data_IF_133512919781
#
_entry.id   IF_133512919781
#
_cell.length_a   1.000
_cell.length_b   1.000
_cell.length_c   1.000
_cell.angle_alpha   90.00
_cell.angle_beta   90.00
_cell.angle_gamma   90.00
#
_symmetry.space_group_name_H-M   'P 1'
#
loop_
_entity.id
_entity.type
_entity.pdbx_description
1 polymer ?
#
# COMPACT_ATOMS: atom_id res chain seq x y z
N UNK A 1 16.27 30.08 -13.25
CA UNK A 1 16.91 28.92 -12.40
C UNK A 1 16.47 28.76 -10.92
N UNK A 2 16.00 29.73 -10.43
CA UNK A 2 15.22 28.91 -8.87
C UNK A 2 14.43 28.20 -8.75
N UNK A 3 13.37 28.76 -9.80
CA UNK A 3 11.80 28.02 -10.28
C UNK A 3 12.30 26.11 -10.81
N UNK A 4 13.33 25.96 -11.28
CA UNK A 4 13.48 24.54 -11.61
C UNK A 4 14.52 24.06 -10.80
N UNK A 5 15.19 24.85 -9.62
CA UNK A 5 15.86 24.29 -8.66
C UNK A 5 14.44 23.89 -7.84
N UNK A 6 13.82 24.49 -7.70
CA UNK A 6 12.03 24.82 -7.15
C UNK A 6 11.06 23.15 -7.17
N UNK A 7 11.30 23.08 -8.18
CA UNK A 7 10.76 21.75 -9.10
C UNK A 7 11.53 20.26 -8.80
N UNK A 8 12.88 20.43 -8.62
CA UNK A 8 13.60 19.62 -8.73
C UNK A 8 13.23 18.98 -6.85
N UNK A 9 13.65 20.14 -6.04
CA UNK A 9 13.47 19.88 -4.63
C UNK A 9 11.87 19.06 -4.62
N UNK A 10 10.97 20.01 -4.92
CA UNK A 10 9.51 19.20 -4.97
C UNK A 10 9.34 17.59 -5.52
N UNK A 11 10.40 17.14 -6.47
CA UNK A 11 10.11 15.59 -7.06
C UNK A 11 10.87 15.30 -6.25
N UNK A 12 11.97 15.51 -5.21
CA UNK A 12 13.12 14.82 -4.73
C UNK A 12 11.88 14.27 -3.06
N UNK A 13 11.57 15.27 -2.74
CA UNK A 13 10.59 15.33 -1.50
C UNK A 13 9.43 14.32 -2.22
N UNK A 14 8.62 14.18 -2.81
CA UNK A 14 7.62 13.23 -3.56
C UNK A 14 8.68 11.71 -3.54
N UNK A 15 9.35 11.58 -4.55
CA UNK A 15 9.98 10.50 -4.29
C UNK A 15 10.63 9.88 -2.67
N UNK A 16 10.94 10.78 -1.60
CA UNK A 16 10.73 10.17 -0.69
C UNK A 16 10.22 9.64 0.25
N UNK A 17 9.05 10.90 -0.22
CA UNK A 17 7.75 10.06 0.48
C UNK A 17 7.15 8.58 0.13
N UNK A 18 6.89 8.57 -1.18
CA UNK A 18 7.15 7.24 -1.82
C UNK A 18 7.93 6.22 -0.89
N UNK A 19 9.02 6.44 -0.94
CA UNK A 19 9.96 5.82 -0.71
C UNK A 19 10.09 5.09 0.86
N UNK A 20 9.43 6.49 1.76
CA UNK A 20 9.30 6.41 3.02
C UNK A 20 8.00 5.39 3.22
N UNK A 21 6.87 5.42 2.65
CA UNK A 21 5.43 4.38 2.39
C UNK A 21 6.39 2.85 2.10
N UNK A 22 6.71 2.68 1.27
CA UNK A 22 6.77 1.79 0.56
C UNK A 22 8.19 0.80 2.26
N UNK A 23 9.11 1.67 2.92
CA UNK A 23 9.96 0.82 4.00
C UNK A 23 8.57 0.63 5.17
N UNK A 24 7.84 1.34 5.57
CA UNK A 24 6.87 1.32 6.06
C UNK A 24 5.87 0.36 6.05
N UNK A 25 5.11 0.24 4.69
CA UNK A 25 4.79 -1.32 4.23
C UNK A 25 5.02 -2.68 4.29
N UNK A 26 7.07 -2.30 4.03
CA UNK A 26 8.18 -3.24 4.27
C UNK A 26 8.42 -4.00 5.25
N UNK A 27 7.87 -3.03 6.32
CA UNK A 27 8.64 -3.27 7.95
C UNK A 27 7.63 -3.65 8.70
N UNK A 28 6.35 -3.76 7.87
CA UNK A 28 4.86 -3.97 8.77
C UNK A 28 4.48 -3.12 9.29
N UNK A 29 4.75 -1.77 9.36
CA UNK A 29 4.21 -0.58 10.25
C UNK A 29 2.93 0.11 9.59
N UNK A 30 2.79 0.25 8.03
CA UNK A 30 1.34 0.35 7.47
C UNK A 30 0.72 -0.40 7.89
N UNK A 31 -0.38 0.76 8.88
CA UNK A 31 -1.62 0.29 9.51
C UNK A 31 -2.17 0.67 8.60
N UNK A 32 -3.28 -0.68 8.54
CA UNK A 32 -4.36 -0.86 7.77
C UNK A 32 -5.37 -0.07 8.01
N UNK A 33 -5.78 0.45 6.74
CA UNK A 33 -7.10 1.56 7.09
C UNK A 33 -8.41 0.32 8.11
N UNK A 34 -9.54 1.39 8.49
CA UNK A 34 -10.37 0.52 8.69
C UNK A 34 -10.99 -0.59 7.41
N UNK A 35 -11.16 0.21 6.77
CA UNK A 35 -11.74 -0.51 5.22
C UNK A 35 -10.82 -2.30 4.71
N UNK A 36 -9.84 -1.56 4.59
CA UNK A 36 -8.36 -2.80 4.46
C UNK A 36 -8.28 -3.88 5.32
N UNK A 37 -8.52 -3.62 6.80
CA UNK A 37 -9.13 -4.52 7.43
C UNK A 37 -10.22 -5.19 7.34
N UNK A 38 -11.38 -4.23 7.30
CA UNK A 38 -12.70 -5.62 7.14
C UNK A 38 -12.67 -6.17 5.57
N UNK A 39 -11.74 -6.15 4.27
CA UNK A 39 -11.66 -6.56 3.33
C UNK A 39 -10.93 -8.08 4.00
N UNK A 40 -10.08 -7.93 4.66
CA UNK A 40 -8.95 -9.01 5.08
C UNK A 40 -10.10 -9.75 6.07
N UNK A 41 -10.96 -9.24 6.87
CA UNK A 41 -11.73 -10.16 7.88
C UNK A 41 -12.69 -10.70 6.72
N UNK A 42 -13.34 -10.29 5.69
CA UNK A 42 -13.96 -10.68 4.61
C UNK A 42 -13.38 -12.04 3.83
N UNK A 43 -12.13 -11.93 3.08
CA UNK A 43 -11.25 -12.88 2.79
C UNK A 43 -11.36 -14.03 4.09
N UNK A 44 -10.59 -13.92 5.03
CA UNK A 44 -10.39 -14.75 6.23
C UNK A 44 -11.81 -15.84 6.53
N UNK A 45 -13.12 -15.23 6.81
CA UNK A 45 -14.49 -15.72 6.80
C UNK A 45 -14.42 -16.68 5.19
N UNK A 46 -14.30 -16.17 4.41
CA UNK A 46 -14.32 -17.10 2.70
C UNK A 46 -13.16 -18.45 2.84
N UNK A 47 -12.34 -18.56 3.46
CA UNK A 47 -11.23 -19.40 3.36
C UNK A 47 -11.90 -20.42 4.54
N UNK A 48 -12.17 -20.02 5.66
CA UNK A 48 -12.93 -20.76 6.52
C UNK A 48 -13.93 -21.46 6.42
N UNK A 49 -14.88 -20.79 5.35
CA UNK A 49 -16.18 -21.53 4.96
C UNK A 49 -15.74 -22.55 3.53
N UNK A 50 -14.17 -22.50 3.15
CA UNK A 50 -13.73 -23.28 2.09
C UNK A 50 -14.11 -23.03 0.82
N UNK A 51 -14.83 -21.70 0.70
CA UNK A 51 -14.77 -20.80 -0.92
C UNK A 51 -13.18 -20.66 -1.17
N UNK A 52 -12.72 -21.64 -1.58
CA UNK A 52 -11.52 -21.34 -2.64
C UNK A 52 -11.84 -20.56 -3.51
N UNK A 53 -10.96 -19.12 -3.19
CA UNK A 53 -11.01 -19.06 -4.81
C UNK A 53 -9.72 -19.44 -5.42
N UNK A 54 -10.36 -20.46 -6.66
CA UNK A 54 -9.89 -21.00 -7.79
C UNK A 54 -8.94 -19.87 -8.50
N UNK A 55 -7.85 -19.75 -8.65
CA UNK A 55 -6.75 -19.32 -8.83
C UNK A 55 -7.09 -19.24 -10.51
N UNK A 56 -7.91 -19.27 -11.05
CA UNK A 56 -8.04 -19.60 -12.66
C UNK A 56 -7.87 -18.79 -13.03
N UNK A 57 -7.89 -17.38 -12.94
CA UNK A 57 -8.41 -15.67 -13.36
C UNK A 57 -7.37 -14.64 -13.36
N UNK A 58 -5.58 -15.33 -12.94
CA UNK A 58 -4.61 -14.26 -13.43
C UNK A 58 -3.86 -14.78 -14.39
#
# INVERSE_FOLDING_TARGET
MEKVILEHLQRIEKQLEILNSKIENFLGFEELSEEELKELDEIEAKMEKGEKFVLNDV
#
